data_IF_940423751413
#
_entry.id   IF_940423751413
#
_cell.length_a   1.000
_cell.length_b   1.000
_cell.length_c   1.000
_cell.angle_alpha   90.00
_cell.angle_beta   90.00
_cell.angle_gamma   90.00
#
_symmetry.space_group_name_H-M   'P 1'
#
loop_
_entity.id
_entity.type
_entity.pdbx_description
1 polymer ?
#
# COMPACT_ATOMS: atom_id res chain seq x y z
N UNK A 1 -22.24 -11.78 25.55
CA UNK A 1 -22.26 -11.57 24.04
C UNK A 1 -23.10 -12.12 23.88
N UNK A 2 -24.27 -12.12 22.58
CA UNK A 2 -24.60 -12.90 21.84
C UNK A 2 -24.43 -13.75 20.55
N UNK A 3 -24.59 -15.03 20.89
CA UNK A 3 -23.92 -16.63 20.42
C UNK A 3 -23.71 -16.19 18.49
N UNK A 4 -23.25 -14.82 18.25
CA UNK A 4 -23.83 -14.94 16.94
C UNK A 4 -22.38 -16.45 15.85
N UNK A 5 -23.32 -16.41 15.00
CA UNK A 5 -22.08 -17.06 13.85
C UNK A 5 -21.55 -16.70 13.43
N UNK A 6 -20.60 -17.35 12.79
CA UNK A 6 -18.94 -16.55 12.25
C UNK A 6 -19.41 -16.37 10.85
N UNK A 7 -19.39 -15.22 9.78
CA UNK A 7 -19.30 -15.31 8.52
C UNK A 7 -18.09 -14.16 8.01
N UNK A 8 -17.59 -14.96 7.05
CA UNK A 8 -16.32 -14.56 6.60
C UNK A 8 -16.73 -13.29 5.18
N UNK A 9 -16.45 -13.01 5.17
CA UNK A 9 -16.73 -11.58 3.71
C UNK A 9 -15.72 -11.78 2.95
N UNK A 10 -15.21 -12.02 2.02
CA UNK A 10 -13.95 -11.85 1.29
C UNK A 10 -14.46 -10.41 -0.13
N UNK A 11 -13.74 -9.40 0.13
CA UNK A 11 -13.78 -8.43 -0.62
C UNK A 11 -12.63 -8.54 -1.81
N UNK A 12 -12.85 -8.64 -3.16
CA UNK A 12 -11.89 -8.26 -4.11
C UNK A 12 -11.22 -7.46 -4.35
N UNK A 13 -9.69 -7.45 -4.38
CA UNK A 13 -9.13 -5.88 -4.56
C UNK A 13 -9.93 -4.87 -5.21
N UNK A 14 -10.11 -5.35 -6.61
CA UNK A 14 -11.02 -4.74 -7.55
C UNK A 14 -12.46 -3.84 -6.51
N UNK A 15 -12.75 -4.17 -5.41
CA UNK A 15 -14.43 -4.03 -5.30
C UNK A 15 -13.56 -3.17 -4.44
N UNK A 16 -12.16 -2.17 -4.00
CA UNK A 16 -11.74 -1.19 -3.20
C UNK A 16 -11.71 0.02 -4.01
N UNK A 17 -11.37 -0.79 -5.18
CA UNK A 17 -10.76 0.57 -6.45
C UNK A 17 -11.07 -0.01 -7.72
N UNK A 18 -12.24 0.32 -8.71
CA UNK A 18 -12.87 0.06 -10.02
C UNK A 18 -11.44 -0.11 -10.55
N UNK A 19 -11.70 -0.85 -11.83
CA UNK A 19 -10.65 -0.57 -12.96
C UNK A 19 -10.86 0.55 -13.63
N UNK A 20 -9.79 0.93 -13.88
CA UNK A 20 -9.51 2.37 -14.15
C UNK A 20 -9.81 4.01 -13.64
N UNK A 21 -10.23 3.70 -12.43
CA UNK A 21 -10.11 4.79 -11.43
C UNK A 21 -8.65 5.15 -11.21
N UNK A 22 -8.42 6.23 -10.83
CA UNK A 22 -7.40 6.99 -10.43
C UNK A 22 -6.97 6.46 -9.27
N UNK A 23 -5.61 5.77 -8.76
CA UNK A 23 -5.32 5.49 -7.50
C UNK A 23 -4.84 6.74 -6.41
N UNK A 24 -6.16 7.01 -6.07
CA UNK A 24 -5.97 8.54 -5.07
C UNK A 24 -7.03 7.72 -3.50
N UNK A 25 -6.80 8.42 -2.53
CA UNK A 25 -6.88 8.30 -1.30
C UNK A 25 -8.41 8.41 -1.66
N UNK A 26 -8.94 9.55 -1.53
CA UNK A 26 -10.27 9.96 -1.67
C UNK A 26 -11.30 9.16 -2.62
N UNK A 27 -10.79 8.62 -3.52
CA UNK A 27 -11.59 7.36 -4.61
C UNK A 27 -11.89 5.99 -3.79
N UNK A 28 -10.52 5.53 -3.13
CA UNK A 28 -10.95 4.71 -2.18
C UNK A 28 -11.32 4.86 -1.23
N UNK A 29 -11.20 5.63 -0.44
CA UNK A 29 -12.79 6.25 0.89
C UNK A 29 -13.69 6.05 0.36
N UNK A 30 -14.03 6.52 -0.72
CA UNK A 30 -15.65 6.71 -1.51
C UNK A 30 -16.16 5.25 -1.70
N UNK A 31 -15.39 4.40 -1.76
CA UNK A 31 -15.44 2.85 -2.29
C UNK A 31 -15.52 2.15 -1.33
N UNK A 32 -14.68 2.41 0.21
CA UNK A 32 -14.43 1.61 1.68
C UNK A 32 -15.89 1.96 1.94
N UNK A 33 -16.50 3.39 2.12
CA UNK A 33 -18.06 3.50 2.50
C UNK A 33 -18.86 2.97 1.75
N UNK A 34 -19.05 2.83 0.80
CA UNK A 34 -20.07 1.82 -0.11
C UNK A 34 -19.45 0.77 0.70
N UNK A 35 -19.19 0.08 0.51
CA UNK A 35 -18.67 -1.74 1.16
C UNK A 35 -19.19 -1.59 2.55
N UNK A 36 -18.58 -0.78 3.53
CA UNK A 36 -18.67 -0.55 4.85
C UNK A 36 -19.87 -0.51 5.37
N UNK A 37 -21.28 0.06 4.62
CA UNK A 37 -22.30 0.23 4.91
C UNK A 37 -23.40 -0.92 4.29
N UNK A 38 -23.00 -2.06 3.69
CA UNK A 38 -22.96 -3.04 3.51
C UNK A 38 -22.53 -4.36 4.89
N UNK A 39 -21.75 -4.12 5.12
CA UNK A 39 -20.91 -4.95 5.87
C UNK A 39 -21.79 -4.58 7.22
N UNK A 40 -22.02 -3.61 7.75
CA UNK A 40 -22.47 -3.06 9.11
C UNK A 40 -23.89 -3.39 8.81
N UNK A 41 -24.54 -3.68 8.01
CA UNK A 41 -25.83 -4.47 8.46
C UNK A 41 -25.83 -6.05 8.62
N UNK A 42 -24.78 -6.51 8.09
CA UNK A 42 -24.32 -8.06 8.23
C UNK A 42 -23.36 -8.07 9.98
N UNK A 43 -23.26 -7.13 10.48
CA UNK A 43 -22.84 -7.63 11.87
C UNK A 43 -23.95 -7.55 12.76
N UNK A 44 -25.42 -7.39 12.53
CA UNK A 44 -26.30 -6.52 13.26
C UNK A 44 -26.68 -8.97 14.13
N UNK A 45 -26.55 -9.85 12.37
CA UNK A 45 -26.79 -11.09 12.64
C UNK A 45 -25.90 -11.90 12.84
N UNK A 46 -24.82 -11.54 12.27
CA UNK A 46 -23.24 -12.17 12.47
C UNK A 46 -21.90 -11.66 13.35
N UNK A 47 -21.10 -12.35 13.67
CA UNK A 47 -19.68 -12.46 13.60
C UNK A 47 -18.79 -12.20 12.50
N UNK A 48 -18.93 -10.93 11.66
CA UNK A 48 -17.97 -10.77 10.48
C UNK A 48 -16.95 -10.68 10.48
N UNK A 49 -15.70 -11.82 10.20
CA UNK A 49 -14.26 -11.10 9.58
C UNK A 49 -14.43 -10.92 8.30
N UNK A 50 -13.62 -9.79 7.95
CA UNK A 50 -13.66 -8.95 6.42
C UNK A 50 -12.24 -9.51 6.24
N UNK A 51 -11.79 -9.96 5.13
CA UNK A 51 -10.62 -9.65 4.27
C UNK A 51 -10.79 -9.07 2.93
N UNK A 52 -9.91 -8.99 2.37
CA UNK A 52 -9.51 -8.19 1.20
C UNK A 52 -8.34 -8.74 0.51
N UNK A 53 -8.15 -8.24 -0.97
CA UNK A 53 -7.00 -8.17 -1.98
C UNK A 53 -6.58 -6.84 -1.40
N UNK A 54 -5.24 -6.35 -1.61
CA UNK A 54 -4.11 -5.28 -2.10
C UNK A 54 -3.65 -5.17 -3.28
N UNK A 55 -3.90 -6.13 -4.48
CA UNK A 55 -3.31 -6.18 -5.53
C UNK A 55 -3.50 -4.56 -6.39
N UNK A 56 -3.91 -3.78 -6.38
CA UNK A 56 -3.96 -2.29 -6.49
C UNK A 56 -2.96 -1.49 -5.87
N UNK A 57 -2.99 -1.86 -4.67
CA UNK A 57 -2.31 -0.85 -4.18
C UNK A 57 -0.92 -1.42 -3.78
N UNK A 58 -0.53 -2.74 -3.87
CA UNK A 58 0.72 -3.22 -4.09
C UNK A 58 1.50 -3.01 -5.77
N UNK A 59 0.65 -2.91 -6.45
CA UNK A 59 1.16 -2.21 -8.29
C UNK A 59 1.42 -1.02 -8.00
N UNK A 60 1.06 -0.37 -7.66
CA UNK A 60 1.63 0.89 -7.23
C UNK A 60 2.65 1.24 -6.68
N UNK A 61 3.06 0.86 -5.25
CA UNK A 61 4.14 0.45 -4.50
C UNK A 61 5.63 -0.27 -5.52
N UNK A 62 4.87 -0.71 -6.27
CA UNK A 62 6.16 -1.32 -7.50
C UNK A 62 6.24 -0.41 -8.20
N UNK A 63 5.53 0.31 -8.70
CA UNK A 63 5.85 1.06 -9.70
C UNK A 63 6.40 2.70 -8.99
N UNK A 64 6.22 3.09 -8.09
CA UNK A 64 7.14 4.19 -7.22
C UNK A 64 8.39 3.70 -6.82
N UNK A 65 8.23 2.15 -6.68
CA UNK A 65 9.49 1.92 -6.14
C UNK A 65 10.81 1.74 -7.52
N UNK A 66 10.28 1.54 -8.55
CA UNK A 66 10.88 1.17 -10.17
C UNK A 66 11.06 2.41 -10.33
N UNK A 67 10.37 3.51 -10.50
CA UNK A 67 10.81 4.59 -10.58
C UNK A 67 11.88 5.75 -9.86
N UNK A 68 11.93 5.34 -8.47
CA UNK A 68 12.82 5.64 -7.38
C UNK A 68 14.42 4.86 -8.19
N UNK A 69 14.52 4.03 -7.86
CA UNK A 69 15.88 2.84 -8.45
C UNK A 69 16.17 3.41 -10.26
N UNK A 70 15.28 4.20 -10.69
CA UNK A 70 15.46 4.45 -12.32
C UNK A 70 16.16 6.07 -12.05
N UNK A 71 15.13 6.43 -11.37
CA UNK A 71 16.15 8.09 -10.62
C UNK A 71 17.70 8.18 -10.08
N UNK A 72 17.59 7.41 -9.51
CA UNK A 72 19.13 7.07 -8.62
C UNK A 72 20.24 6.31 -9.63
N UNK A 73 19.73 5.53 -10.33
CA UNK A 73 20.81 5.18 -11.60
C UNK A 73 20.96 6.29 -12.72
N UNK A 74 20.01 7.38 -13.21
CA UNK A 74 20.57 8.41 -13.66
C UNK A 74 20.75 9.44 -12.91
N UNK A 75 20.90 9.60 -11.65
CA UNK A 75 21.98 10.41 -10.73
C UNK A 75 23.46 10.02 -10.89
N UNK A 76 23.62 8.66 -10.75
CA UNK A 76 24.65 8.16 -10.25
C UNK A 76 25.60 8.18 -12.16
N UNK A 77 24.81 8.43 -12.82
CA UNK A 77 25.43 8.11 -14.37
C UNK A 77 25.57 9.98 -14.90
N UNK A 78 25.03 10.35 -14.18
CA UNK A 78 25.09 12.16 -14.83
C UNK A 78 26.11 12.90 -14.11
N UNK A 79 26.47 12.52 -12.55
CA UNK A 79 27.39 13.38 -11.58
C UNK A 79 28.00 12.29 -10.85
N UNK A 80 29.15 11.44 -11.36
CA UNK A 80 29.68 10.69 -10.52
C UNK A 80 30.91 11.90 -9.44
N UNK A 81 31.04 13.00 -9.77
CA UNK A 81 32.04 14.14 -9.30
C UNK A 81 31.09 14.85 -8.81
N UNK A 82 30.01 15.02 -7.96
CA UNK A 82 29.43 15.69 -6.64
C UNK A 82 30.28 15.40 -5.31
N UNK A 83 30.91 15.69 -5.17
CA UNK A 83 32.03 15.31 -3.66
C UNK A 83 31.06 16.09 -2.69
N UNK A 84 30.28 15.80 -1.85
CA UNK A 84 28.93 16.00 -0.94
C UNK A 84 30.76 16.30 0.07
N UNK A 85 30.75 17.84 0.27
CA UNK A 85 31.50 17.41 1.52
C UNK A 85 30.84 17.66 2.54
N UNK A 86 30.97 16.35 3.36
CA UNK A 86 30.44 15.82 4.88
C UNK A 86 30.97 16.78 5.83
N UNK A 87 29.78 17.67 6.01
CA UNK A 87 29.93 18.28 7.67
C UNK A 87 29.44 16.90 8.84
N UNK A 88 30.95 16.74 9.57
CA UNK A 88 31.00 15.55 10.00
C UNK A 88 29.16 15.75 11.03
N UNK A 89 28.29 14.29 10.95
CA UNK A 89 27.95 13.25 11.82
C UNK A 89 27.29 12.21 11.66
N UNK A 90 27.79 11.12 11.80
CA UNK A 90 27.21 9.64 12.31
C UNK A 90 26.17 8.94 11.79
N UNK A 91 26.76 8.28 10.63
CA UNK A 91 26.73 6.93 10.98
C UNK A 91 27.40 6.22 9.33
N UNK A 92 28.52 5.14 9.91
CA UNK A 92 29.04 3.92 10.03
C UNK A 92 28.76 2.58 9.24
N UNK A 93 27.52 2.35 8.09
CA UNK A 93 27.35 0.82 7.85
C UNK A 93 28.49 0.41 7.56
N UNK A 94 29.55 -0.35 7.81
CA UNK A 94 30.62 -1.15 6.97
C UNK A 94 29.35 -2.46 6.74
N UNK A 95 28.81 -2.66 5.77
CA UNK A 95 28.57 -3.63 5.02
C UNK A 95 29.66 -5.24 4.93
N UNK A 96 29.11 -5.62 5.90
CA UNK A 96 29.97 -7.18 5.98
C UNK A 96 29.81 -7.90 4.70
N UNK A 97 31.27 -7.77 3.77
CA UNK A 97 30.83 -9.50 2.85
C UNK A 97 30.97 -10.47 3.70
N UNK A 98 29.91 -11.56 3.28
CA UNK A 98 30.83 -12.78 2.52
C UNK A 98 30.65 -13.21 1.88
#
# INVERSE_FOLDING_TARGET
>A
MENKRTLVVALGGNALLKRGEPLEADIQRKNIELAARTIAQLTRQWRVVLVHGNGPQVGLLALQNSAQVGLLALQNKIAPTLTLHPTRSIFSVRKARA
#
